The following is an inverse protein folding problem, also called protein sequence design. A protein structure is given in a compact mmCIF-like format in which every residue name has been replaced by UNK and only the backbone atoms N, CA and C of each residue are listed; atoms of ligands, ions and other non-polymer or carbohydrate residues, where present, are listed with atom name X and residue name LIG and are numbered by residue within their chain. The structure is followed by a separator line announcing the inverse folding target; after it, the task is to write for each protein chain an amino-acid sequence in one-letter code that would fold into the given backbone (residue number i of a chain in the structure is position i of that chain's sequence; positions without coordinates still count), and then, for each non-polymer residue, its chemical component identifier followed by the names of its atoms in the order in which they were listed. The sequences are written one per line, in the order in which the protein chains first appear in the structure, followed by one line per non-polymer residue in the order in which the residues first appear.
data_IF_629082578362
#
_entry.id   IF_629082578362
#
_cell.length_a   1.000
_cell.length_b   1.000
_cell.length_c   1.000
_cell.angle_alpha   90.00
_cell.angle_beta   90.00
_cell.angle_gamma   90.00
#
_symmetry.space_group_name_H-M   'P 1'
#
loop_
_entity.id
_entity.type
_entity.pdbx_description
1 polymer ?
#
# COMPACT_ATOMS: atom_id res chain seq x y z
N UNK A 1 -13.80 -24.72 16.33
CA UNK A 1 -13.04 -23.82 15.77
C UNK A 1 -13.18 -23.11 14.83
N UNK A 2 -12.93 -22.07 15.17
CA UNK A 2 -13.25 -20.57 14.19
C UNK A 2 -12.56 -20.64 12.94
N UNK A 3 -13.38 -20.09 12.10
CA UNK A 3 -13.16 -20.16 10.45
C UNK A 3 -12.02 -18.80 10.33
N UNK A 4 -10.66 -19.23 9.49
CA UNK A 4 -10.02 -18.09 9.36
C UNK A 4 -10.39 -17.13 8.88
N UNK A 5 -9.85 -15.33 9.09
CA UNK A 5 -10.07 -14.58 8.60
C UNK A 5 -10.35 -14.25 7.11
N UNK A 6 -9.78 -15.50 6.57
CA UNK A 6 -10.17 -15.87 4.79
C UNK A 6 -11.34 -16.09 4.34
N UNK A 7 -12.10 -16.98 5.37
CA UNK A 7 -13.38 -17.55 5.10
C UNK A 7 -14.19 -16.48 5.38
N UNK A 8 -14.39 -15.41 6.45
CA UNK A 8 -15.65 -13.94 6.46
C UNK A 8 -15.00 -13.21 5.48
N UNK A 9 -13.68 -13.01 4.83
CA UNK A 9 -13.84 -12.21 3.74
C UNK A 9 -14.58 -12.69 2.90
N UNK A 10 -14.38 -14.10 2.34
CA UNK A 10 -15.22 -14.58 1.31
C UNK A 10 -16.63 -15.39 1.68
N UNK A 11 -17.25 -15.37 2.81
CA UNK A 11 -18.64 -15.29 3.52
C UNK A 11 -19.18 -13.34 3.51
N UNK A 12 -18.64 -12.55 2.81
CA UNK A 12 -18.61 -11.19 3.14
C UNK A 12 -18.99 -10.33 4.19
N UNK A 13 -18.03 -10.92 5.11
CA UNK A 13 -18.05 -10.08 6.61
C UNK A 13 -16.91 -9.15 6.45
N UNK A 14 -17.09 -7.95 6.95
CA UNK A 14 -16.99 -7.02 6.66
C UNK A 14 -15.82 -7.28 8.27
N UNK A 15 -14.41 -6.92 7.81
CA UNK A 15 -12.56 -7.49 8.76
C UNK A 15 -11.74 -6.00 8.22
N UNK A 16 -11.10 -5.49 9.48
CA UNK A 16 -9.93 -4.71 9.19
C UNK A 16 -9.09 -4.88 8.90
N UNK A 17 -8.70 -5.05 7.79
CA UNK A 17 -7.31 -5.08 6.76
C UNK A 17 -6.27 -4.02 7.38
N UNK A 18 -5.00 -4.37 8.03
CA UNK A 18 -3.81 -3.43 8.55
C UNK A 18 -3.07 -3.41 7.04
N UNK A 19 -2.35 -2.24 6.34
CA UNK A 19 -1.70 -2.17 4.97
C UNK A 19 -0.43 -1.31 5.55
N UNK A 20 0.65 -2.16 5.02
CA UNK A 20 1.97 -0.67 5.36
C UNK A 20 2.14 -0.71 4.04
N UNK A 21 2.40 0.65 3.73
CA UNK A 21 2.67 0.70 2.25
C UNK A 21 4.40 1.27 2.37
N UNK A 22 4.96 1.68 1.65
CA UNK A 22 6.35 2.20 1.22
C UNK A 22 7.23 2.22 -0.12
N UNK A 23 7.92 3.20 -0.36
CA UNK A 23 8.67 3.35 -1.51
C UNK A 23 9.94 3.59 -1.69
N UNK A 24 11.03 2.98 -2.36
CA UNK A 24 11.95 3.25 -2.35
C UNK A 24 12.78 3.41 -3.74
N UNK A 25 13.77 4.74 -3.89
CA UNK A 25 14.50 5.20 -4.55
C UNK A 25 16.15 5.29 -4.55
N UNK A 26 16.41 4.97 -5.65
CA UNK A 26 18.11 5.01 -5.68
C UNK A 26 18.43 6.28 -6.52
N UNK A 27 18.34 7.65 -5.51
CA UNK A 27 18.34 8.77 -6.92
C UNK A 27 16.96 9.69 -6.16
N UNK A 28 17.11 10.83 -6.64
CA UNK A 28 15.75 11.40 -6.69
C UNK A 28 15.52 12.51 -8.19
N UNK A 29 15.58 12.20 -9.10
CA UNK A 29 14.86 11.29 -9.78
C UNK A 29 16.21 10.16 -10.01
N UNK A 30 15.92 8.41 -9.56
CA UNK A 30 16.17 7.50 -9.82
C UNK A 30 15.22 6.06 -10.06
N UNK A 31 16.28 5.06 -10.53
CA UNK A 31 15.96 3.72 -10.20
C UNK A 31 14.51 3.38 -8.86
N UNK A 32 13.31 3.07 -9.15
CA UNK A 32 12.52 2.85 -7.81
C UNK A 32 11.82 1.79 -8.00
N UNK A 33 11.27 1.73 -6.27
CA UNK A 33 10.33 0.31 -6.18
C UNK A 33 8.94 0.54 -5.29
N UNK A 34 8.43 0.19 -5.47
CA UNK A 34 7.19 0.07 -4.44
C UNK A 34 7.53 -0.91 -3.48
N UNK A 35 7.01 -1.27 -2.37
CA UNK A 35 6.01 -2.32 -1.65
C UNK A 35 4.83 -2.24 -0.88
N UNK A 36 4.08 -3.51 -0.49
CA UNK A 36 3.06 -3.35 0.61
C UNK A 36 3.04 -4.55 1.50
N UNK A 37 2.79 -4.56 2.46
CA UNK A 37 2.42 -5.85 3.53
C UNK A 37 0.82 -5.52 4.09
N UNK A 38 -0.33 -6.60 3.39
CA UNK A 38 -1.63 -6.61 4.02
C UNK A 38 -1.53 -8.14 5.08
N UNK A 39 -1.98 -7.25 6.09
CA UNK A 39 -2.37 -8.56 7.43
C UNK A 39 -3.61 -8.34 8.44
N UNK A 40 -3.88 -9.35 8.71
CA UNK A 40 -4.83 -9.75 10.04
C UNK A 40 -4.01 -10.17 10.94
N UNK A 41 -4.94 -10.61 11.91
CA UNK A 41 -4.36 -11.30 13.03
C UNK A 41 -3.73 -12.73 12.48
N UNK A 42 -4.11 -13.32 11.43
CA UNK A 42 -3.83 -14.65 11.26
C UNK A 42 -2.98 -14.66 9.84
N UNK A 43 -3.43 -13.80 8.78
CA UNK A 43 -2.28 -13.58 7.93
C UNK A 43 -1.41 -12.53 7.04
N UNK A 44 -0.58 -12.65 6.35
CA UNK A 44 -0.08 -11.75 6.02
C UNK A 44 0.54 -11.59 4.61
N UNK A 45 0.20 -10.96 3.14
CA UNK A 45 0.30 -11.15 2.28
C UNK A 45 1.33 -10.09 1.68
N UNK A 46 1.86 -10.31 1.17
CA UNK A 46 3.44 -9.23 0.88
C UNK A 46 3.49 -8.77 -0.62
N UNK A 47 3.39 -7.89 -1.13
CA UNK A 47 3.51 -7.17 -2.66
C UNK A 47 4.90 -6.47 -2.74
N UNK A 48 5.64 -6.25 -3.88
CA UNK A 48 6.70 -5.81 -4.23
C UNK A 48 6.88 -5.48 -5.72
N UNK A 49 7.35 -4.01 -6.06
CA UNK A 49 7.69 -4.15 -7.35
C UNK A 49 8.59 -3.36 -8.08
N UNK A 50 9.50 -3.34 -8.46
CA UNK A 50 9.97 -2.21 -9.49
C UNK A 50 9.58 -1.69 -10.40
N UNK A 51 9.39 -0.36 -10.40
CA UNK A 51 8.40 0.51 -10.86
C UNK A 51 8.92 1.57 -12.05
N UNK A 52 10.77 1.50 -12.10
CA UNK A 52 11.01 2.31 -13.41
C UNK A 52 12.10 3.15 -12.70
N UNK A 53 12.13 4.01 -13.19
CA UNK A 53 12.57 5.49 -12.74
C UNK A 53 11.68 6.69 -12.00
N UNK A 54 11.55 7.14 -10.58
CA UNK A 54 10.97 8.03 -9.87
C UNK A 54 11.54 8.61 -8.92
N UNK A 55 11.14 9.75 -8.82
CA UNK A 55 11.48 10.62 -7.27
C UNK A 55 10.91 9.49 -6.19
N UNK A 56 11.52 10.09 -5.16
CA UNK A 56 11.34 9.31 -3.57
C UNK A 56 9.55 9.42 -3.35
N UNK A 57 9.38 11.06 -3.08
CA UNK A 57 7.43 11.10 -2.39
C UNK A 57 6.92 10.70 -4.09
N UNK A 58 7.23 10.44 -4.89
CA UNK A 58 6.35 9.76 -6.32
C UNK A 58 6.17 8.05 -6.14
N UNK A 59 7.44 7.58 -5.95
CA UNK A 59 7.54 5.95 -5.28
C UNK A 59 6.37 5.48 -4.37
N UNK A 60 6.19 6.49 -3.30
CA UNK A 60 5.67 6.61 -2.11
C UNK A 60 3.93 6.59 -2.40
N UNK A 61 3.99 7.72 -3.00
CA UNK A 61 2.63 7.73 -3.91
C UNK A 61 1.92 6.37 -4.77
N UNK A 62 2.78 5.96 -5.26
CA UNK A 62 2.64 4.72 -6.12
C UNK A 62 2.44 3.41 -5.20
N UNK A 63 3.25 3.03 -4.08
CA UNK A 63 3.41 2.75 -3.31
C UNK A 63 1.82 2.24 -2.88
N UNK A 64 1.34 3.69 -2.34
CA UNK A 64 -0.24 3.44 -2.02
C UNK A 64 -0.83 3.11 -2.91
N UNK A 65 -0.77 3.54 -4.47
CA UNK A 65 -2.17 3.06 -5.58
C UNK A 65 -1.68 1.95 -5.75
N UNK A 66 -0.89 0.87 -5.48
CA UNK A 66 -0.18 -0.51 -5.98
C UNK A 66 -0.96 -1.36 -4.64
N UNK A 67 -1.04 -0.97 -3.24
CA UNK A 67 -1.83 -1.48 -2.52
C UNK A 67 -2.85 -0.88 -2.67
N UNK A 68 -3.55 -0.15 -2.96
CA UNK A 68 -4.99 0.06 -3.28
C UNK A 68 -5.47 -0.93 -4.49
N UNK A 69 -4.79 -0.58 -5.57
CA UNK A 69 -5.61 -1.73 -6.55
C UNK A 69 -5.31 -3.10 -6.25
N UNK A 70 -4.43 -3.76 -5.67
CA UNK A 70 -4.37 -5.04 -4.65
C UNK A 70 -5.70 -5.70 -3.73
N UNK A 71 -5.75 -4.50 -3.32
CA UNK A 71 -6.70 -4.25 -2.08
C UNK A 71 -8.22 -4.47 -2.77
N UNK A 72 -8.46 -4.02 -3.89
CA UNK A 72 -9.59 -3.57 -4.77
C UNK A 72 -10.17 -4.48 -5.51
N UNK A 73 -9.17 -5.66 -6.00
CA UNK A 73 -9.53 -6.67 -7.05
C UNK A 73 -9.42 -7.67 -5.74
N UNK A 74 -8.77 -7.84 -5.05
CA UNK A 74 -9.37 -9.43 -3.84
C UNK A 74 -10.05 -9.06 -2.26
N UNK A 75 -9.98 -7.43 -2.10
CA UNK A 75 -10.91 -7.25 -0.57
C UNK A 75 -11.63 -6.28 -1.15
N UNK A 76 -12.75 -5.76 -1.81
CA UNK A 76 -13.49 -4.84 -2.44
C UNK A 76 -14.21 -4.08 -1.09
N UNK A 77 -14.88 -4.81 -0.55
CA UNK A 77 -15.66 -4.90 0.78
C UNK A 77 -15.18 -4.38 1.79
N UNK A 78 -13.81 -4.32 1.53
CA UNK A 78 -13.51 -4.66 3.15
C UNK A 78 -13.01 -3.43 4.07
N UNK A 79 -12.68 -2.83 4.84
CA UNK A 79 -12.31 -1.90 5.53
C UNK A 79 -10.71 -1.88 5.95
N UNK A 80 -10.40 -0.61 5.57
CA UNK A 80 -8.82 -0.57 5.11
C UNK A 80 -7.94 0.69 5.92
N UNK A 81 -6.63 -0.01 6.81
CA UNK A 81 -6.12 0.88 7.79
C UNK A 81 -4.85 0.85 7.14
N UNK A 82 -4.32 1.93 6.45
CA UNK A 82 -3.18 2.18 5.61
C UNK A 82 -2.29 2.65 6.79
N UNK A 83 -1.24 2.00 6.62
CA UNK A 83 0.05 2.53 7.31
C UNK A 83 1.32 3.30 6.73
N UNK A 84 1.65 3.97 7.03
CA UNK A 84 2.89 5.22 5.72
C UNK A 84 3.83 5.64 6.73
N UNK A 85 5.03 5.62 6.76
CA UNK A 85 5.92 7.05 7.11
C UNK A 85 6.36 7.95 6.91
N UNK A 86 5.46 8.13 4.86
CA UNK A 86 5.42 9.20 4.88
C UNK A 86 4.91 10.57 5.27
N UNK A 87 4.92 11.25 5.94
CA UNK A 87 4.00 12.03 6.36
C UNK A 87 3.25 13.16 5.34
N UNK A 88 4.16 13.02 4.06
CA UNK A 88 3.62 13.83 2.91
C UNK A 88 2.47 13.17 2.02
N UNK A 89 2.56 11.71 2.01
CA UNK A 89 1.38 11.19 1.55
C UNK A 89 0.12 10.98 2.41
N UNK A 90 0.38 10.65 3.74
CA UNK A 90 -0.56 11.06 4.14
C UNK A 90 -1.70 12.11 4.62
N UNK A 91 -0.37 13.16 4.67
CA UNK A 91 -1.50 14.65 4.17
C UNK A 91 -2.17 14.91 3.27
N UNK A 92 -1.38 14.58 2.13
CA UNK A 92 -1.98 15.08 1.08
C UNK A 92 -3.04 14.43 0.82
N UNK A 93 -3.55 12.43 1.12
CA UNK A 93 -4.84 11.89 0.84
C UNK A 93 -5.83 12.53 1.95
N UNK A 94 -5.22 12.93 3.42
CA UNK A 94 -5.99 13.13 4.34
C UNK A 94 -6.88 14.92 4.28
N UNK A 95 -6.38 15.57 3.38
CA UNK A 95 -6.82 16.61 2.88
C UNK A 95 -7.36 16.48 1.30
N UNK A 96 -7.34 15.06 0.64
CA UNK A 96 -8.00 14.81 -0.44
C UNK A 96 -7.43 16.20 -1.80
N UNK A 97 -6.11 16.79 -1.77
CA UNK A 97 -5.36 17.93 -1.96
C UNK A 97 -3.99 17.75 -2.63
N UNK A 98 -3.40 18.50 -3.12
CA UNK A 98 -2.20 19.05 -3.34
C UNK A 98 -1.90 19.67 -4.21
N UNK A 99 -1.25 20.85 -4.64
CA UNK A 99 -1.31 21.88 -5.03
C UNK A 99 0.04 21.38 -6.28
N UNK A 100 0.81 20.18 -5.83
CA UNK A 100 2.06 19.88 -6.66
C UNK A 100 1.49 19.28 -7.77
N UNK A 101 1.68 19.80 -9.12
CA UNK A 101 1.09 19.56 -10.81
C UNK A 101 1.06 17.81 -10.66
N UNK A 102 2.67 17.58 -10.27
CA UNK A 102 3.48 16.15 -10.44
C UNK A 102 2.38 15.15 -9.37
N UNK A 103 2.25 15.31 -9.04
CA UNK A 103 1.34 14.66 -7.53
C UNK A 103 -0.01 14.20 -7.94
N UNK A 104 -0.55 15.67 -8.39
CA UNK A 104 -2.18 15.78 -8.55
C UNK A 104 -2.68 14.45 -8.91
N UNK A 105 -2.23 13.78 -10.36
CA UNK A 105 -2.75 12.89 -11.18
C UNK A 105 -2.49 11.51 -9.83
N UNK A 106 -1.10 11.12 -9.51
CA UNK A 106 -1.08 10.45 -8.32
C UNK A 106 -2.67 10.05 -7.10
N UNK A 107 -2.30 11.30 -6.78
CA UNK A 107 -3.45 11.28 -5.79
C UNK A 107 -4.80 11.62 -6.33
N UNK A 108 -5.02 11.69 -7.06
CA UNK A 108 -6.59 11.46 -7.72
C UNK A 108 -6.61 10.50 -8.09
N UNK A 109 -6.17 9.28 -8.60
CA UNK A 109 -6.01 8.15 -8.33
C UNK A 109 -6.05 7.50 -7.49
N UNK A 110 -5.42 7.48 -6.27
CA UNK A 110 -5.05 7.03 -5.15
C UNK A 110 -6.90 7.30 -4.30
N UNK A 111 -7.62 8.32 -4.22
CA UNK A 111 -8.18 9.09 -4.02
C UNK A 111 -9.68 8.26 -4.91
N UNK A 112 -9.82 7.75 -5.82
CA UNK A 112 -10.90 7.57 -6.36
C UNK A 112 -11.09 5.82 -6.15
N UNK A 113 -9.81 5.64 -6.22
CA UNK A 113 -9.79 4.17 -5.89
C UNK A 113 -10.89 3.97 -4.38
N UNK A 114 -9.97 4.95 -3.12
CA UNK A 114 -10.15 4.85 -1.85
C UNK A 114 -11.81 4.90 -1.94
N UNK A 115 -12.30 5.77 -2.29
CA UNK A 115 -13.78 6.11 -2.86
C UNK A 115 -14.53 4.46 -2.79
N UNK A 116 -14.10 3.94 -3.27
CA UNK A 116 -14.82 2.41 -3.60
C UNK A 116 -14.71 1.51 -2.18
N UNK A 117 -13.97 1.59 -1.17
CA UNK A 117 -14.20 0.66 -0.31
C UNK A 117 -14.86 1.13 0.23
N UNK A 118 -15.33 -0.07 1.48
CA UNK A 118 -16.87 0.63 2.46
C UNK A 118 -16.15 1.95 4.06
N UNK A 119 -14.71 1.48 4.11
CA UNK A 119 -13.99 2.44 5.08
C UNK A 119 -12.43 2.32 4.50
N UNK A 120 -12.03 3.49 4.32
CA UNK A 120 -10.03 3.66 4.40
C UNK A 120 -9.87 4.46 4.68
N UNK A 121 -8.94 4.80 5.81
CA UNK A 121 -7.87 5.16 6.39
C UNK A 121 -6.60 5.00 6.50
N UNK A 122 -5.78 6.35 6.51
CA UNK A 122 -4.73 6.83 6.29
C UNK A 122 -4.19 6.83 7.58
N UNK A 123 -2.68 6.57 8.16
CA UNK A 123 -2.19 7.16 9.74
C UNK A 123 -0.73 7.13 9.34
N UNK A 124 0.10 8.11 9.51
CA UNK A 124 0.98 8.06 10.21
C UNK A 124 2.27 7.35 10.75
N UNK A 125 2.70 6.51 10.69
CA UNK A 125 3.40 5.67 11.62
C UNK A 125 5.03 5.54 11.53
N UNK A 126 5.57 5.91 12.72
CA UNK A 126 7.13 6.24 12.72
C UNK A 126 7.87 4.99 11.99
N UNK A 127 9.21 5.30 10.86
CA UNK A 127 9.78 4.35 9.98
C UNK A 127 10.31 2.96 10.76
N UNK A 128 10.51 3.26 12.43
CA UNK A 128 10.93 2.11 12.85
C UNK A 128 9.32 1.35 12.99
N UNK A 129 8.41 1.71 12.66
CA UNK A 129 7.76 0.02 12.90
C UNK A 129 7.32 -0.02 11.17
N UNK A 130 7.11 0.61 10.52
CA UNK A 130 7.26 0.72 8.90
C UNK A 130 8.51 -0.08 8.24
N UNK A 131 9.44 -0.76 8.70
CA UNK A 131 10.87 -1.37 8.86
C UNK A 131 10.67 -2.50 7.53
N UNK A 132 9.63 -3.25 7.85
CA UNK A 132 9.40 -4.93 6.97
C UNK A 132 8.94 -4.10 5.61
N UNK A 133 8.29 -2.86 5.53
CA UNK A 133 7.81 -2.85 3.90
C UNK A 133 8.84 -1.78 3.46
N UNK A 134 10.11 -0.67 4.33
CA UNK A 134 10.92 -0.14 4.00
C UNK A 134 11.90 -1.44 3.25
N UNK A 135 12.22 -2.72 3.91
CA UNK A 135 13.27 -3.82 3.71
C UNK A 135 12.88 -4.46 2.29
N UNK A 136 10.91 -4.20 2.18
CA UNK A 136 10.92 -5.18 1.17
C UNK A 136 10.75 -4.56 -0.24
N UNK A 137 10.54 -3.06 -0.14
CA UNK A 137 10.62 -1.87 -1.16
C UNK A 137 12.18 -1.74 -1.48
N UNK A 138 13.36 -1.79 -1.03
CA UNK A 138 14.40 -2.25 -0.84
C UNK A 138 14.95 -2.83 -1.48
N UNK A 139 14.59 -4.46 -1.28
CA UNK A 139 14.37 -6.18 -1.77
C UNK A 139 14.12 -5.66 -3.19
N UNK A 140 12.81 -5.12 -3.92
CA UNK A 140 12.25 -4.91 -5.10
C UNK A 140 13.67 -4.24 -5.91
N UNK A 141 13.63 -2.91 -5.28
CA UNK A 141 14.69 -2.11 -6.33
C UNK A 141 16.47 -2.64 -6.36
N UNK A 142 16.76 -3.38 -4.84
CA UNK A 142 17.96 -4.18 -5.86
C UNK A 142 18.07 -4.89 -6.49
N UNK A 143 16.71 -6.16 -6.86
CA UNK A 143 16.50 -7.32 -7.22
C UNK A 143 15.95 -7.11 -8.66
N UNK A 144 15.81 -5.83 -9.08
CA UNK A 144 14.52 -5.37 -9.97
C UNK A 144 13.40 -6.16 -10.51
N UNK A 145 12.71 -6.83 -9.21
CA UNK A 145 11.72 -7.84 -9.28
C UNK A 145 10.37 -7.08 -9.08
N UNK A 146 9.44 -7.95 -9.07
CA UNK A 146 8.11 -7.51 -8.92
C UNK A 146 7.22 -9.12 -8.30
N UNK A 147 6.55 -9.12 -7.34
CA UNK A 147 6.28 -10.32 -6.84
C UNK A 147 4.82 -10.11 -6.03
N UNK A 148 3.68 -10.83 -5.62
CA UNK A 148 3.09 -11.13 -4.49
C UNK A 148 3.07 -12.33 -4.02
N UNK A 149 3.35 -12.00 -2.68
CA UNK A 149 4.17 -13.31 -1.70
C UNK A 149 2.80 -13.24 -0.55
N UNK A 150 2.18 -15.00 -0.06
CA UNK A 150 1.01 -15.15 0.55
C UNK A 150 -0.13 -15.52 0.02
N UNK A 151 -1.10 -16.18 0.06
CA UNK A 151 -1.96 -16.98 -0.97
C UNK A 151 -3.13 -15.95 -0.25
N UNK A 152 -3.78 -15.59 -0.89
CA UNK A 152 -5.40 -15.03 -0.62
C UNK A 152 -6.67 -16.80 -1.22
N UNK A 153 -6.11 -17.48 -1.13
CA UNK A 153 -6.89 -18.74 -1.91
C UNK A 153 -6.69 -19.55 -1.20
N UNK A 154 -5.61 -20.32 -0.37
CA UNK A 154 -5.32 -21.29 0.24
C UNK A 154 -6.24 -21.20 1.36
#
# INVERSE_FOLDING_TARGET
MYPSDWALIREGVLVMLTVYIDGASAGNPGPSSTSFIIQNKQEKIQGFSFIGQSTNHEAELQALINALLYCEANFPDQILSIRSDSMLVVDMVEKGYTKNKTFKPLLDQALSIIAGFPHCFIKWIPDQQNKPADQLARHALQTKKSAIIGDPSS
#
